data_IF_418526245728
#
_entry.id   IF_418526245728
#
_cell.length_a   1.000
_cell.length_b   1.000
_cell.length_c   1.000
_cell.angle_alpha   90.00
_cell.angle_beta   90.00
_cell.angle_gamma   90.00
#
_symmetry.space_group_name_H-M   'P 1'
#
loop_
_entity.id
_entity.type
_entity.pdbx_description
1 polymer ?
#
# COMPACT_ATOMS: atom_id res chain seq x y z
N UNK A 1 -65.48 -10.34 -86.21
CA UNK A 1 -67.30 -10.70 -86.66
C UNK A 1 -67.00 -11.72 -86.86
N UNK A 2 -67.56 -12.72 -86.54
CA UNK A 2 -67.48 -14.48 -86.76
C UNK A 2 -67.94 -14.40 -88.62
N UNK A 3 -67.90 -15.22 -89.36
CA UNK A 3 -67.99 -15.61 -90.52
C UNK A 3 -69.53 -16.09 -90.22
N UNK A 4 -70.53 -16.27 -90.65
CA UNK A 4 -71.80 -16.80 -90.51
C UNK A 4 -71.73 -18.32 -91.21
N UNK A 5 -72.00 -19.55 -90.38
CA UNK A 5 -71.40 -20.79 -90.88
C UNK A 5 -72.68 -20.83 -92.55
N UNK A 6 -72.06 -21.27 -93.33
CA UNK A 6 -72.99 -21.82 -94.28
C UNK A 6 -73.76 -23.03 -94.52
N UNK A 7 -75.07 -23.27 -94.79
CA UNK A 7 -76.46 -24.41 -94.29
C UNK A 7 -75.03 -25.67 -94.80
N UNK A 8 -74.44 -25.51 -96.23
CA UNK A 8 -73.46 -26.93 -96.10
C UNK A 8 -72.76 -27.49 -95.28
N UNK A 9 -72.10 -26.72 -94.63
CA UNK A 9 -71.06 -26.86 -93.73
C UNK A 9 -71.54 -26.77 -92.55
N UNK A 10 -72.85 -26.24 -91.83
CA UNK A 10 -73.64 -26.80 -90.84
C UNK A 10 -74.23 -27.71 -90.79
N UNK A 11 -75.00 -28.64 -92.26
CA UNK A 11 -74.78 -29.72 -92.44
C UNK A 11 -73.83 -30.91 -92.58
N UNK A 12 -73.06 -30.68 -92.52
CA UNK A 12 -71.84 -31.44 -92.99
C UNK A 12 -71.23 -32.34 -91.81
N UNK A 13 -71.15 -30.54 -90.31
CA UNK A 13 -71.00 -31.05 -89.54
C UNK A 13 -71.64 -31.61 -88.16
N UNK A 14 -72.98 -31.16 -88.58
CA UNK A 14 -74.34 -32.45 -88.08
C UNK A 14 -74.23 -33.65 -88.05
N UNK A 15 -73.71 -33.87 -88.93
CA UNK A 15 -73.73 -35.53 -89.42
C UNK A 15 -72.62 -35.84 -88.61
N UNK A 16 -71.52 -35.12 -88.61
CA UNK A 16 -70.59 -36.07 -88.13
C UNK A 16 -70.67 -35.86 -86.26
N UNK A 17 -71.38 -34.34 -86.18
CA UNK A 17 -71.77 -34.64 -84.77
C UNK A 17 -72.42 -35.62 -84.41
N UNK A 18 -73.59 -36.04 -85.01
CA UNK A 18 -74.56 -37.52 -85.02
C UNK A 18 -73.75 -38.90 -84.66
N UNK A 19 -72.41 -38.94 -85.73
CA UNK A 19 -71.77 -40.00 -85.75
C UNK A 19 -70.66 -39.94 -84.40
N UNK A 20 -70.32 -39.04 -83.73
CA UNK A 20 -69.84 -38.80 -82.56
C UNK A 20 -70.56 -39.05 -81.58
N UNK A 21 -71.85 -38.71 -81.46
CA UNK A 21 -72.61 -38.76 -80.31
C UNK A 21 -72.89 -40.34 -80.40
N UNK A 22 -73.43 -40.80 -81.40
CA UNK A 22 -73.30 -42.42 -81.51
C UNK A 22 -72.48 -43.39 -80.80
N UNK A 23 -71.13 -42.73 -81.69
CA UNK A 23 -69.67 -43.29 -80.46
C UNK A 23 -69.67 -42.96 -79.44
N UNK A 24 -70.11 -41.84 -78.93
CA UNK A 24 -69.59 -41.61 -77.27
C UNK A 24 -70.23 -42.03 -76.73
N UNK A 25 -72.31 -42.85 -77.02
CA UNK A 25 -72.85 -43.36 -76.33
C UNK A 25 -72.73 -44.92 -76.36
N UNK A 26 -72.25 -45.56 -77.70
CA UNK A 26 -71.82 -47.13 -77.69
C UNK A 26 -70.74 -47.39 -76.11
N UNK A 27 -69.97 -46.02 -76.39
CA UNK A 27 -68.66 -46.19 -75.20
C UNK A 27 -69.15 -46.13 -73.51
N UNK A 28 -70.03 -45.14 -73.56
CA UNK A 28 -70.60 -45.46 -72.64
C UNK A 28 -71.60 -46.50 -71.99
N UNK A 29 -72.29 -47.55 -73.31
CA UNK A 29 -72.53 -48.66 -72.94
C UNK A 29 -71.72 -49.75 -72.85
N UNK A 30 -70.79 -49.58 -73.39
CA UNK A 30 -69.48 -50.56 -73.20
C UNK A 30 -68.78 -50.57 -71.58
N UNK A 31 -68.59 -49.18 -71.19
CA UNK A 31 -68.09 -48.89 -70.05
C UNK A 31 -69.06 -48.91 -68.47
N UNK A 32 -70.61 -49.13 -69.31
CA UNK A 32 -71.53 -49.63 -67.75
C UNK A 32 -71.52 -51.09 -68.47
N UNK A 33 -70.97 -52.12 -68.98
CA UNK A 33 -71.15 -52.78 -69.37
C UNK A 33 -69.49 -54.15 -68.43
N UNK A 34 -68.53 -53.33 -68.45
CA UNK A 34 -67.46 -53.45 -68.00
C UNK A 34 -67.39 -52.51 -66.07
N UNK A 35 -67.90 -51.83 -65.98
CA UNK A 35 -68.67 -51.70 -64.60
C UNK A 35 -68.72 -52.57 -63.36
N UNK A 36 -69.29 -53.84 -63.58
CA UNK A 36 -69.75 -54.89 -63.30
C UNK A 36 -68.61 -56.26 -62.86
N UNK A 37 -67.90 -55.98 -63.56
CA UNK A 37 -66.57 -57.14 -63.78
C UNK A 37 -65.10 -56.67 -63.49
N UNK A 38 -64.85 -55.92 -64.14
CA UNK A 38 -63.43 -55.34 -63.67
C UNK A 38 -63.54 -54.76 -62.52
N UNK A 39 -64.77 -54.25 -61.60
CA UNK A 39 -65.17 -53.78 -60.08
C UNK A 39 -64.09 -55.16 -59.46
N UNK A 40 -64.49 -56.10 -59.43
CA UNK A 40 -64.41 -56.69 -58.64
C UNK A 40 -62.74 -57.67 -58.92
N UNK A 41 -62.35 -57.84 -60.01
CA UNK A 41 -61.49 -58.94 -60.43
C UNK A 41 -60.33 -57.92 -60.07
N UNK A 42 -60.46 -56.07 -60.17
CA UNK A 42 -58.76 -55.52 -59.84
C UNK A 42 -59.23 -55.26 -58.25
N UNK A 43 -59.86 -54.98 -57.90
CA UNK A 43 -60.42 -54.75 -56.44
C UNK A 43 -59.93 -56.63 -55.38
N UNK A 44 -59.84 -57.71 -56.14
CA UNK A 44 -59.87 -58.63 -55.60
C UNK A 44 -58.43 -58.78 -55.41
N UNK A 45 -57.70 -58.69 -56.71
CA UNK A 45 -56.05 -58.96 -56.61
C UNK A 45 -55.61 -57.59 -56.16
N UNK A 46 -56.06 -56.75 -56.34
CA UNK A 46 -55.17 -55.53 -54.97
C UNK A 46 -55.38 -56.14 -53.65
N UNK A 47 -56.84 -56.96 -53.30
CA UNK A 47 -56.92 -57.68 -51.98
C UNK A 47 -55.83 -58.25 -51.53
N UNK A 48 -55.74 -59.37 -52.30
CA UNK A 48 -54.71 -60.72 -52.30
C UNK A 48 -53.36 -60.29 -52.20
N UNK A 49 -52.92 -58.86 -53.07
CA UNK A 49 -51.44 -58.65 -52.76
C UNK A 49 -51.28 -58.20 -51.79
N UNK A 50 -52.38 -57.17 -50.93
CA UNK A 50 -52.22 -56.61 -49.93
C UNK A 50 -52.06 -57.33 -49.03
N UNK A 51 -53.14 -58.22 -48.67
CA UNK A 51 -53.32 -59.42 -47.91
C UNK A 51 -51.98 -60.38 -47.58
N UNK A 52 -50.89 -60.75 -48.69
CA UNK A 52 -49.93 -61.23 -48.92
C UNK A 52 -48.75 -60.27 -48.31
N UNK A 53 -49.05 -58.88 -48.65
CA UNK A 53 -47.53 -58.24 -48.49
C UNK A 53 -47.85 -58.16 -46.06
N UNK A 54 -49.26 -58.23 -46.11
CA UNK A 54 -49.23 -58.28 -44.84
C UNK A 54 -48.98 -59.58 -44.00
N UNK A 55 -49.17 -60.54 -44.93
CA UNK A 55 -48.54 -61.80 -44.47
C UNK A 55 -47.18 -62.26 -44.16
N UNK A 56 -46.76 -61.68 -45.02
CA UNK A 56 -44.97 -61.37 -45.30
C UNK A 56 -44.17 -60.52 -44.60
N UNK A 57 -45.01 -58.98 -44.14
CA UNK A 57 -44.75 -58.25 -42.98
C UNK A 57 -44.73 -59.22 -41.76
N UNK A 58 -45.85 -59.54 -41.01
CA UNK A 58 -45.99 -60.40 -39.99
C UNK A 58 -44.90 -61.79 -39.58
N UNK A 59 -44.41 -62.60 -40.69
CA UNK A 59 -43.70 -63.20 -40.96
C UNK A 59 -42.27 -62.48 -40.07
N UNK A 60 -41.91 -61.56 -40.96
CA UNK A 60 -40.61 -60.61 -41.02
C UNK A 60 -40.58 -60.38 -39.40
N UNK A 61 -41.55 -59.66 -38.82
CA UNK A 61 -42.15 -59.62 -37.24
C UNK A 61 -41.44 -60.54 -36.71
N UNK A 62 -42.36 -61.35 -36.85
CA UNK A 62 -41.96 -62.64 -35.75
C UNK A 62 -40.70 -63.44 -35.74
N UNK A 63 -40.11 -63.25 -37.21
CA UNK A 63 -38.76 -63.56 -37.12
C UNK A 63 -37.50 -62.91 -36.27
N UNK A 64 -37.66 -61.42 -36.41
CA UNK A 64 -37.67 -60.11 -35.85
C UNK A 64 -37.45 -60.29 -34.58
N UNK A 65 -38.71 -60.63 -34.01
CA UNK A 65 -38.74 -60.84 -32.17
C UNK A 65 -37.85 -62.31 -31.90
N UNK A 66 -38.08 -63.09 -32.54
CA UNK A 66 -37.27 -64.48 -32.54
C UNK A 66 -35.47 -63.99 -32.32
N UNK A 67 -35.48 -63.46 -33.60
CA UNK A 67 -33.65 -63.53 -33.24
C UNK A 67 -33.23 -62.21 -32.14
N UNK A 68 -34.31 -61.11 -31.75
CA UNK A 68 -34.13 -60.11 -30.61
C UNK A 68 -33.90 -60.75 -29.35
N UNK A 69 -34.68 -61.92 -29.66
CA UNK A 69 -34.64 -62.61 -28.24
C UNK A 69 -34.05 -63.87 -27.71
N UNK A 70 -33.14 -64.57 -29.17
CA UNK A 70 -31.98 -65.26 -29.11
C UNK A 70 -30.81 -64.28 -28.63
N UNK A 71 -30.36 -63.31 -29.39
CA UNK A 71 -30.02 -62.10 -29.00
C UNK A 71 -29.39 -61.91 -27.84
N UNK A 72 -30.30 -61.87 -27.19
CA UNK A 72 -30.96 -61.77 -25.79
C UNK A 72 -30.01 -62.35 -24.15
N UNK A 73 -30.27 -63.64 -25.50
CA UNK A 73 -29.87 -64.71 -24.18
C UNK A 73 -28.47 -65.21 -24.76
N UNK A 74 -27.78 -64.60 -25.47
CA UNK A 74 -26.62 -65.13 -26.06
C UNK A 74 -25.24 -63.98 -25.29
N UNK A 75 -25.50 -64.12 -23.87
CA UNK A 75 -24.28 -62.82 -22.97
C UNK A 75 -23.13 -63.92 -23.07
N UNK A 76 -21.94 -63.36 -23.04
CA UNK A 76 -20.88 -63.79 -22.48
C UNK A 76 -19.70 -64.43 -23.90
N UNK A 77 -18.36 -64.04 -23.36
CA UNK A 77 -17.51 -64.46 -24.34
C UNK A 77 -17.43 -65.47 -25.44
N UNK A 78 -17.69 -66.51 -24.89
CA UNK A 78 -17.64 -67.74 -26.02
C UNK A 78 -18.55 -67.83 -26.81
N UNK A 79 -19.76 -66.67 -26.90
CA UNK A 79 -20.70 -66.76 -27.49
C UNK A 79 -20.85 -65.44 -29.02
N UNK A 80 -19.39 -64.86 -28.78
CA UNK A 80 -19.07 -63.74 -29.82
C UNK A 80 -19.26 -63.82 -31.27
N UNK A 81 -19.20 -65.09 -31.56
CA UNK A 81 -18.72 -65.46 -33.10
C UNK A 81 -20.73 -65.21 -33.16
N UNK A 82 -21.42 -66.11 -32.86
CA UNK A 82 -22.78 -65.67 -33.13
C UNK A 82 -23.74 -65.03 -32.41
N UNK A 83 -23.01 -63.88 -31.83
CA UNK A 83 -23.19 -62.69 -31.36
C UNK A 83 -23.55 -61.62 -32.46
N UNK A 84 -22.11 -61.58 -33.43
CA UNK A 84 -22.18 -61.11 -34.47
C UNK A 84 -23.05 -61.26 -35.38
N UNK A 85 -23.32 -62.70 -35.84
CA UNK A 85 -23.62 -63.24 -36.78
C UNK A 85 -25.68 -63.03 -36.93
N UNK A 86 -25.66 -63.19 -35.42
CA UNK A 86 -27.51 -62.59 -35.20
C UNK A 86 -27.64 -61.52 -35.58
N UNK A 87 -26.89 -60.82 -34.93
CA UNK A 87 -26.71 -59.14 -34.75
C UNK A 87 -26.88 -58.44 -36.21
N UNK A 88 -26.05 -59.21 -37.48
CA UNK A 88 -26.26 -58.97 -38.99
C UNK A 88 -27.69 -59.85 -39.33
N UNK A 89 -27.71 -60.83 -39.02
CA UNK A 89 -29.24 -61.30 -39.27
C UNK A 89 -30.71 -60.27 -38.90
N UNK A 90 -30.47 -59.93 -37.36
CA UNK A 90 -31.46 -58.70 -36.73
C UNK A 90 -31.28 -57.08 -37.71
N UNK A 91 -29.72 -56.89 -38.19
CA UNK A 91 -30.38 -55.59 -39.37
C UNK A 91 -30.43 -55.76 -40.73
N UNK A 92 -30.39 -57.13 -41.45
CA UNK A 92 -30.89 -57.69 -42.40
C UNK A 92 -32.48 -57.58 -42.94
N UNK A 93 -33.04 -58.27 -41.24
CA UNK A 93 -34.48 -58.74 -41.44
C UNK A 93 -34.69 -57.12 -40.71
N UNK A 94 -34.97 -55.80 -40.18
CA UNK A 94 -35.28 -54.38 -40.22
C UNK A 94 -35.08 -53.85 -41.14
N UNK A 95 -34.12 -54.02 -41.95
CA UNK A 95 -33.96 -53.27 -43.27
C UNK A 95 -35.47 -54.24 -44.42
N UNK A 96 -35.37 -55.67 -44.46
CA UNK A 96 -36.24 -56.03 -45.41
C UNK A 96 -37.63 -55.57 -44.53
N UNK A 97 -38.26 -55.61 -42.93
CA UNK A 97 -39.21 -55.32 -42.25
C UNK A 97 -39.29 -53.88 -43.50
N UNK A 98 -38.19 -52.36 -43.09
CA UNK A 98 -38.65 -51.22 -43.56
C UNK A 98 -38.69 -51.11 -45.22
N UNK A 99 -38.62 -51.94 -45.61
CA UNK A 99 -38.86 -51.74 -47.33
C UNK A 99 -39.63 -52.71 -47.73
N UNK A 100 -40.13 -53.94 -46.73
CA UNK A 100 -41.21 -54.11 -47.22
C UNK A 100 -42.50 -53.49 -46.88
N UNK A 101 -42.39 -52.94 -45.69
CA UNK A 101 -43.51 -51.34 -45.11
C UNK A 101 -43.31 -50.21 -45.88
N UNK A 102 -42.03 -49.80 -46.58
CA UNK A 102 -42.41 -49.40 -47.51
C UNK A 102 -43.12 -49.42 -48.63
N UNK A 103 -43.06 -50.68 -49.20
CA UNK A 103 -43.81 -51.76 -50.57
C UNK A 103 -45.20 -51.95 -50.26
N UNK A 104 -45.98 -52.06 -48.77
CA UNK A 104 -47.21 -51.95 -48.37
C UNK A 104 -47.95 -50.28 -48.52
N UNK A 105 -47.21 -49.13 -47.71
CA UNK A 105 -47.40 -47.90 -48.51
C UNK A 105 -47.56 -47.60 -49.46
N UNK A 106 -46.57 -48.00 -49.93
CA UNK A 106 -46.80 -47.57 -51.89
C UNK A 106 -47.74 -48.49 -52.85
N UNK A 107 -48.18 -49.87 -52.10
CA UNK A 107 -49.59 -50.22 -52.75
C UNK A 107 -50.30 -49.82 -52.34
N UNK A 108 -50.71 -49.34 -51.11
CA UNK A 108 -51.50 -48.34 -50.65
C UNK A 108 -52.22 -47.11 -51.03
N UNK A 109 -51.08 -46.45 -51.45
CA UNK A 109 -50.72 -45.45 -52.25
C UNK A 109 -51.03 -44.94 -53.39
N UNK A 110 -50.45 -45.85 -54.00
CA UNK A 110 -50.53 -46.11 -55.66
C UNK A 110 -51.59 -46.84 -56.08
N UNK A 111 -52.52 -47.57 -55.29
CA UNK A 111 -53.84 -47.41 -55.45
C UNK A 111 -54.70 -47.01 -56.28
N UNK A 112 -54.96 -47.40 -57.47
CA UNK A 112 -55.63 -46.05 -58.48
C UNK A 112 -57.23 -46.31 -58.10
N UNK A 113 -57.88 -44.95 -57.78
CA UNK A 113 -59.17 -44.68 -57.31
C UNK A 113 -59.69 -45.26 -58.82
N UNK A 114 -59.67 -46.57 -58.98
CA UNK A 114 -60.63 -46.55 -60.38
C UNK A 114 -62.11 -46.47 -60.50
N UNK A 115 -62.55 -46.92 -59.45
CA UNK A 115 -64.02 -45.94 -59.28
C UNK A 115 -64.24 -44.41 -59.63
N UNK A 116 -63.30 -43.84 -58.55
CA UNK A 116 -63.70 -42.14 -59.33
C UNK A 116 -62.99 -41.79 -60.77
N UNK A 117 -61.78 -42.72 -61.18
CA UNK A 117 -61.63 -42.62 -62.38
C UNK A 117 -62.59 -43.18 -63.78
N UNK A 118 -63.73 -44.05 -62.95
CA UNK A 118 -64.91 -44.50 -64.19
C UNK A 118 -65.99 -43.28 -63.64
N UNK A 119 -65.88 -43.07 -62.81
CA UNK A 119 -66.88 -41.81 -62.31
C UNK A 119 -66.58 -40.72 -63.39
N UNK A 120 -65.63 -40.40 -63.35
CA UNK A 120 -64.91 -39.14 -63.63
C UNK A 120 -65.38 -39.08 -65.56
N UNK A 121 -64.61 -40.46 -66.11
CA UNK A 121 -64.58 -40.36 -67.47
C UNK A 121 -66.07 -40.54 -67.77
N UNK A 122 -66.82 -41.46 -66.86
CA UNK A 122 -68.47 -41.26 -67.69
C UNK A 122 -69.00 -39.67 -67.28
N UNK A 123 -68.72 -38.83 -66.40
CA UNK A 123 -68.61 -37.89 -65.99
C UNK A 123 -68.21 -36.66 -67.07
N UNK A 124 -67.08 -37.13 -67.39
CA UNK A 124 -66.47 -35.88 -68.68
C UNK A 124 -66.91 -36.57 -69.99
N UNK A 125 -67.72 -37.85 -70.12
CA UNK A 125 -68.13 -38.50 -71.62
C UNK A 125 -69.42 -37.46 -71.79
N UNK A 126 -70.00 -37.46 -70.22
CA UNK A 126 -71.47 -36.78 -70.65
C UNK A 126 -71.63 -35.34 -70.37
N UNK A 127 -70.70 -34.86 -69.98
CA UNK A 127 -70.49 -33.36 -70.65
C UNK A 127 -70.29 -32.87 -71.86
N UNK A 128 -68.96 -34.01 -72.12
CA UNK A 128 -68.87 -33.79 -74.07
C UNK A 128 -70.05 -34.11 -74.66
N UNK A 129 -70.90 -34.66 -74.25
CA UNK A 129 -71.90 -35.45 -75.06
C UNK A 129 -72.89 -34.59 -75.36
N UNK A 130 -73.36 -33.81 -73.51
CA UNK A 130 -74.06 -32.29 -73.42
C UNK A 130 -73.73 -31.58 -75.06
N UNK A 131 -72.34 -31.12 -74.56
CA UNK A 131 -71.65 -29.72 -75.53
C UNK A 131 -71.72 -30.35 -76.98
N UNK A 132 -71.83 -31.38 -77.13
CA UNK A 132 -71.83 -31.85 -78.79
C UNK A 132 -73.30 -31.55 -78.98
N UNK A 133 -74.41 -32.17 -78.18
CA UNK A 133 -75.94 -31.92 -78.61
C UNK A 133 -75.82 -31.24 -78.22
N UNK A 134 -75.59 -29.70 -77.65
CA UNK A 134 -76.07 -28.46 -77.63
C UNK A 134 -75.59 -27.89 -79.31
N UNK A 135 -74.32 -27.88 -79.05
CA UNK A 135 -73.94 -28.05 -80.54
C UNK A 135 -74.36 -27.91 -81.88
N UNK A 136 -75.17 -29.25 -81.64
CA UNK A 136 -76.07 -29.59 -82.85
C UNK A 136 -76.78 -29.07 -83.16
N UNK A 137 -77.98 -28.52 -81.87
CA UNK A 137 -79.07 -27.93 -82.03
C UNK A 137 -79.14 -26.49 -81.77
N UNK A 138 -77.84 -25.88 -81.61
CA UNK A 138 -77.24 -24.67 -82.46
C UNK A 138 -77.18 -24.34 -84.07
N UNK A 139 -76.19 -25.39 -84.37
CA UNK A 139 -75.87 -25.57 -85.73
C UNK A 139 -77.37 -25.87 -86.56
N UNK A 140 -78.78 -26.26 -85.83
CA UNK A 140 -80.54 -26.49 -86.95
C UNK A 140 -80.50 -24.85 -87.04
N UNK A 141 -80.19 -23.69 -85.93
CA UNK A 141 -80.42 -22.11 -86.38
C UNK A 141 -79.48 -21.93 -87.26
N UNK A 142 -78.36 -22.50 -87.56
CA UNK A 142 -77.09 -21.97 -88.32
C UNK A 142 -76.35 -20.94 -87.32
N UNK A 143 -76.10 -21.36 -86.34
CA UNK A 143 -75.62 -20.91 -84.75
C UNK A 143 -74.22 -21.66 -84.55
N UNK A 144 -73.63 -20.95 -83.52
CA UNK A 144 -72.47 -21.66 -82.43
C UNK A 144 -72.40 -21.14 -81.75
N UNK A 145 -72.56 -19.53 -81.47
CA UNK A 145 -72.27 -18.55 -80.53
C UNK A 145 -72.30 -18.97 -79.05
N UNK A 146 -73.30 -19.88 -78.36
CA UNK A 146 -73.79 -20.91 -77.06
C UNK A 146 -72.56 -21.58 -77.06
N UNK A 147 -71.77 -22.28 -77.40
CA UNK A 147 -70.76 -23.30 -77.89
C UNK A 147 -69.42 -22.61 -77.65
N UNK A 148 -69.59 -21.37 -78.33
CA UNK A 148 -68.00 -20.97 -78.35
C UNK A 148 -68.25 -20.11 -77.03
N UNK A 149 -68.90 -19.54 -76.52
CA UNK A 149 -68.85 -18.88 -75.50
C UNK A 149 -68.52 -19.78 -73.94
N UNK A 150 -69.49 -21.17 -74.17
CA UNK A 150 -68.68 -21.82 -72.88
C UNK A 150 -67.67 -22.64 -73.25
N UNK A 151 -66.64 -22.66 -74.36
CA UNK A 151 -65.63 -23.35 -74.40
C UNK A 151 -64.61 -22.23 -73.61
N UNK A 152 -64.61 -20.72 -74.40
CA UNK A 152 -64.28 -19.30 -73.90
C UNK A 152 -64.57 -19.71 -72.49
N UNK A 153 -65.36 -19.63 -71.17
CA UNK A 153 -65.40 -19.36 -70.20
C UNK A 153 -64.87 -20.58 -69.94
N UNK A 154 -64.93 -22.18 -70.30
CA UNK A 154 -64.03 -23.56 -69.66
C UNK A 154 -62.75 -22.81 -69.81
N UNK A 155 -62.16 -22.45 -70.77
CA UNK A 155 -60.89 -22.51 -70.78
C UNK A 155 -60.36 -20.94 -69.90
N UNK A 156 -61.07 -20.03 -69.92
CA UNK A 156 -60.76 -19.00 -68.75
C UNK A 156 -60.79 -19.60 -66.94
N UNK A 157 -61.82 -20.20 -67.12
CA UNK A 157 -61.85 -21.18 -65.79
C UNK A 157 -60.57 -21.93 -65.48
N UNK A 158 -59.96 -22.82 -66.62
CA UNK A 158 -58.67 -23.50 -66.64
C UNK A 158 -57.50 -22.80 -66.21
N UNK A 159 -57.66 -21.62 -67.29
CA UNK A 159 -56.35 -20.54 -66.52
C UNK A 159 -56.89 -19.83 -65.15
N UNK A 160 -57.30 -19.70 -64.46
CA UNK A 160 -57.80 -19.56 -63.29
C UNK A 160 -57.17 -20.69 -62.65
N UNK A 161 -57.32 -21.58 -62.44
CA UNK A 161 -57.27 -23.25 -61.81
C UNK A 161 -55.53 -23.48 -62.09
N UNK A 162 -54.98 -23.16 -62.96
CA UNK A 162 -53.77 -23.04 -63.50
C UNK A 162 -53.03 -21.81 -62.23
N UNK A 163 -53.41 -20.60 -62.32
CA UNK A 163 -52.90 -19.53 -61.56
C UNK A 163 -53.30 -20.02 -59.96
N UNK A 164 -54.35 -20.31 -59.61
CA UNK A 164 -54.53 -20.74 -58.19
C UNK A 164 -53.72 -21.82 -57.58
N UNK A 165 -53.40 -23.49 -58.61
CA UNK A 165 -52.60 -24.28 -58.11
C UNK A 165 -51.35 -23.38 -58.08
N UNK A 166 -50.65 -22.73 -59.01
CA UNK A 166 -49.33 -22.25 -58.91
C UNK A 166 -49.16 -21.43 -57.58
N UNK A 167 -50.01 -20.59 -57.31
CA UNK A 167 -50.24 -19.57 -55.94
C UNK A 167 -50.15 -20.39 -54.67
N UNK A 168 -51.03 -21.67 -54.75
CA UNK A 168 -51.10 -23.22 -53.33
C UNK A 168 -49.43 -23.64 -53.80
N UNK A 169 -48.94 -23.76 -54.34
CA UNK A 169 -47.29 -24.21 -54.48
C UNK A 169 -46.68 -23.17 -54.01
N UNK A 170 -46.65 -22.13 -54.60
CA UNK A 170 -45.59 -21.28 -53.84
C UNK A 170 -45.86 -20.76 -52.04
N UNK A 171 -47.23 -21.04 -51.80
CA UNK A 171 -47.74 -20.40 -50.28
C UNK A 171 -46.85 -21.95 -49.92
N UNK A 172 -47.24 -22.78 -50.25
CA UNK A 172 -46.87 -24.40 -49.45
C UNK A 172 -45.48 -24.70 -49.54
N UNK A 173 -44.45 -23.51 -50.36
CA UNK A 173 -43.15 -23.41 -50.06
C UNK A 173 -42.78 -22.69 -49.26
N UNK A 174 -43.45 -21.44 -48.89
CA UNK A 174 -43.13 -20.63 -48.43
C UNK A 174 -43.66 -20.65 -46.76
N UNK A 175 -44.69 -21.20 -46.56
CA UNK A 175 -45.25 -21.81 -45.40
C UNK A 175 -43.67 -23.03 -44.48
N UNK A 176 -43.13 -23.66 -45.52
CA UNK A 176 -42.01 -24.95 -45.15
C UNK A 176 -40.83 -23.83 -44.73
N UNK A 177 -40.70 -23.36 -45.61
CA UNK A 177 -39.27 -22.02 -45.68
C UNK A 177 -39.59 -21.51 -44.19
N UNK A 178 -40.27 -20.64 -43.87
CA UNK A 178 -41.08 -19.56 -42.58
C UNK A 178 -40.64 -20.77 -41.46
N UNK A 179 -40.84 -22.10 -41.53
CA UNK A 179 -41.38 -22.74 -40.23
C UNK A 179 -39.89 -23.70 -40.08
N UNK A 180 -39.56 -23.66 -41.04
CA UNK A 180 -37.83 -24.88 -41.13
C UNK A 180 -36.69 -22.99 -40.35
N UNK A 181 -37.24 -22.21 -40.83
CA UNK A 181 -36.47 -20.72 -40.16
C UNK A 181 -37.02 -19.77 -38.88
N UNK A 182 -38.31 -20.34 -38.89
CA UNK A 182 -38.59 -19.96 -37.16
C UNK A 182 -38.25 -21.22 -36.31
N UNK A 183 -37.80 -22.62 -36.46
CA UNK A 183 -37.23 -23.33 -36.04
C UNK A 183 -35.86 -22.92 -36.05
N UNK A 184 -35.63 -22.72 -36.57
CA UNK A 184 -33.62 -22.43 -36.39
C UNK A 184 -33.77 -20.98 -35.42
N UNK A 185 -34.46 -20.13 -35.72
CA UNK A 185 -34.55 -18.79 -34.87
C UNK A 185 -35.05 -19.41 -32.92
N UNK A 186 -35.30 -20.03 -33.10
CA UNK A 186 -36.23 -20.72 -31.78
C UNK A 186 -34.55 -21.44 -31.20
N UNK A 187 -34.85 -22.17 -32.31
CA UNK A 187 -33.16 -23.20 -31.32
C UNK A 187 -32.28 -22.41 -31.11
N UNK A 188 -31.73 -21.15 -32.02
CA UNK A 188 -30.68 -19.87 -31.68
C UNK A 188 -30.81 -19.26 -30.21
N UNK A 189 -32.11 -18.39 -30.41
CA UNK A 189 -32.67 -18.28 -28.85
C UNK A 189 -32.29 -18.81 -27.90
N UNK A 190 -33.06 -20.32 -27.92
CA UNK A 190 -32.77 -21.16 -26.70
C UNK A 190 -31.34 -21.54 -26.68
N UNK A 191 -30.17 -21.54 -27.27
CA UNK A 191 -28.92 -21.45 -26.76
C UNK A 191 -28.70 -20.26 -26.39
N UNK A 192 -28.55 -19.13 -26.98
CA UNK A 192 -28.25 -17.41 -26.55
C UNK A 192 -28.99 -17.40 -24.97
N UNK A 193 -30.24 -17.78 -24.92
CA UNK A 193 -31.00 -17.89 -23.82
C UNK A 193 -29.69 -18.67 -22.66
N UNK A 194 -29.54 -19.28 -22.60
CA UNK A 194 -28.70 -20.69 -22.21
C UNK A 194 -27.48 -20.32 -21.58
N UNK A 195 -26.61 -19.48 -22.67
CA UNK A 195 -25.39 -18.85 -22.13
C UNK A 195 -25.69 -18.14 -21.76
N UNK A 196 -26.68 -16.89 -21.59
CA UNK A 196 -26.59 -15.90 -20.74
C UNK A 196 -27.22 -16.22 -19.73
N UNK A 197 -27.74 -17.30 -19.23
CA UNK A 197 -28.10 -17.81 -17.75
C UNK A 197 -27.24 -18.29 -16.90
N UNK A 198 -25.98 -18.88 -17.92
CA UNK A 198 -24.81 -19.34 -17.76
C UNK A 198 -23.83 -18.76 -17.11
N UNK A 199 -23.52 -17.19 -17.47
CA UNK A 199 -22.96 -16.08 -17.59
C UNK A 199 -23.31 -15.53 -16.39
N UNK A 200 -24.84 -15.10 -16.44
CA UNK A 200 -25.42 -14.60 -15.07
C UNK A 200 -24.82 -15.41 -13.62
N UNK A 201 -25.06 -16.45 -13.60
CA UNK A 201 -24.52 -17.59 -12.90
C UNK A 201 -23.07 -17.72 -12.23
N UNK A 202 -22.19 -17.49 -13.42
CA UNK A 202 -20.79 -16.83 -12.99
C UNK A 202 -20.38 -15.47 -12.31
N UNK A 203 -21.20 -14.45 -12.94
CA UNK A 203 -21.22 -13.25 -12.32
C UNK A 203 -21.83 -13.13 -10.85
N UNK A 204 -22.67 -13.97 -10.44
CA UNK A 204 -23.45 -14.10 -9.27
C UNK A 204 -22.22 -14.59 -8.43
N UNK A 205 -21.31 -15.65 -8.88
CA UNK A 205 -20.06 -17.30 -8.10
C UNK A 205 -18.93 -15.90 -7.74
N UNK A 206 -18.72 -15.00 -8.64
CA UNK A 206 -17.52 -14.40 -8.85
C UNK A 206 -18.01 -12.88 -7.88
N UNK A 207 -19.01 -12.34 -7.76
CA UNK A 207 -19.81 -11.27 -6.40
C UNK A 207 -19.65 -12.02 -5.34
N UNK A 208 -20.11 -13.42 -5.01
CA UNK A 208 -19.77 -13.79 -3.89
C UNK A 208 -18.32 -14.07 -3.09
N UNK A 209 -18.02 -15.24 -3.90
CA UNK A 209 -16.13 -15.09 -4.34
C UNK A 209 -15.59 -13.31 -3.37
N UNK A 210 -16.22 -12.30 -4.19
CA UNK A 210 -15.56 -10.98 -4.18
C UNK A 210 -15.90 -10.65 -2.78
N UNK A 211 -17.06 -10.97 -2.33
CA UNK A 211 -17.71 -10.44 -1.12
C UNK A 211 -17.44 -11.79 -0.04
N UNK A 212 -17.07 -12.55 -0.22
CA UNK A 212 -16.34 -13.72 0.88
C UNK A 212 -14.83 -13.02 0.82
N UNK A 213 -13.88 -12.56 -0.26
CA UNK A 213 -12.62 -11.90 -0.43
C UNK A 213 -12.36 -10.75 0.38
N UNK A 214 -13.08 -9.75 0.44
CA UNK A 214 -13.55 -8.82 1.00
C UNK A 214 -13.75 -8.44 2.48
N UNK A 215 -14.61 -9.44 2.41
CA UNK A 215 -14.62 -9.56 4.18
C UNK A 215 -13.47 -10.20 5.06
N UNK A 216 -12.99 -11.20 4.39
CA UNK A 216 -11.82 -11.35 4.81
C UNK A 216 -10.76 -10.39 5.20
N UNK A 217 -10.26 -9.95 3.93
CA UNK A 217 -9.64 -9.16 3.93
C UNK A 217 -9.74 -7.92 5.03
N UNK A 218 -10.99 -7.24 4.93
CA UNK A 218 -11.54 -6.57 6.08
C UNK A 218 -10.91 -6.50 7.54
N UNK A 219 -11.46 -8.23 7.46
CA UNK A 219 -10.89 -8.50 9.21
C UNK A 219 -9.96 -8.89 9.64
N UNK A 220 -8.66 -9.10 8.17
CA UNK A 220 -7.50 -8.95 8.59
C UNK A 220 -7.08 -7.77 8.81
N UNK A 221 -7.62 -6.33 8.32
CA UNK A 221 -7.32 -4.65 7.92
C UNK A 221 -7.40 -4.54 9.37
N UNK A 222 -8.66 -4.89 9.98
CA UNK A 222 -9.16 -4.34 11.54
C UNK A 222 -8.25 -5.18 12.30
N UNK A 223 -7.85 -6.57 12.56
CA UNK A 223 -7.06 -7.10 13.41
C UNK A 223 -5.26 -6.36 13.21
N UNK A 224 -4.87 -6.04 12.36
CA UNK A 224 -3.56 -5.84 12.00
C UNK A 224 -3.52 -4.13 12.53
N UNK A 225 -4.58 -3.52 11.97
CA UNK A 225 -4.63 -1.93 12.81
C UNK A 225 -4.82 -2.14 14.36
N UNK A 226 -5.59 -3.02 14.77
CA UNK A 226 -5.89 -3.41 16.63
C UNK A 226 -4.76 -3.66 17.08
N UNK A 227 -3.96 -4.69 16.36
CA UNK A 227 -2.64 -5.15 16.57
C UNK A 227 -1.59 -3.89 17.13
N UNK A 228 -1.83 -3.01 15.96
CA UNK A 228 -0.57 -2.35 15.88
C UNK A 228 -1.01 -0.97 16.86
N UNK A 229 -1.93 -0.86 17.36
CA UNK A 229 -2.59 0.30 18.06
C UNK A 229 -2.65 -0.22 19.67
N UNK A 230 -2.41 -1.97 20.20
CA UNK A 230 -2.30 -1.79 21.04
C UNK A 230 -0.81 -2.24 21.19
N UNK A 231 0.33 -2.31 20.44
CA UNK A 231 1.33 -2.15 20.91
C UNK A 231 2.22 -1.11 20.40
N UNK A 232 1.48 0.22 19.84
CA UNK A 232 1.86 1.36 19.97
C UNK A 232 1.14 1.84 21.42
N UNK A 233 -0.24 1.78 22.08
CA UNK A 233 -0.63 2.04 23.70
C UNK A 233 0.50 1.42 24.49
N UNK A 234 1.05 0.22 23.98
CA UNK A 234 1.93 -0.11 25.14
C UNK A 234 3.51 0.50 25.24
N UNK A 235 3.88 0.61 23.97
CA UNK A 235 4.84 1.85 24.04
C UNK A 235 4.45 3.13 24.88
N UNK A 236 3.61 3.79 24.58
CA UNK A 236 3.48 5.33 25.16
C UNK A 236 3.48 4.53 26.15
N UNK A 237 2.62 3.33 27.05
CA UNK A 237 2.78 3.51 28.24
C UNK A 237 4.20 3.09 28.42
N UNK A 238 4.96 2.16 28.92
CA UNK A 238 6.10 1.84 28.86
C UNK A 238 6.88 3.41 29.05
N UNK A 239 7.10 4.43 28.15
CA UNK A 239 7.51 6.05 27.81
C UNK A 239 7.00 6.43 29.16
N UNK A 240 5.34 6.57 29.16
CA UNK A 240 5.20 7.37 30.58
C UNK A 240 5.58 6.62 31.98
N UNK A 241 5.68 5.34 31.98
CA UNK A 241 6.39 4.56 33.10
C UNK A 241 7.56 5.51 33.66
N UNK A 242 8.15 5.51 32.38
CA UNK A 242 9.45 5.98 32.28
C UNK A 242 9.87 7.18 32.52
N UNK A 243 9.33 7.83 31.51
CA UNK A 243 9.22 9.60 32.67
C UNK A 243 8.60 9.82 33.65
N UNK A 244 7.67 9.22 34.48
CA UNK A 244 7.43 9.22 35.59
C UNK A 244 8.30 8.47 36.50
N UNK A 245 9.63 7.56 36.52
CA UNK A 245 10.52 7.23 36.99
C UNK A 245 11.48 7.79 36.84
N UNK A 246 11.85 8.76 36.21
CA UNK A 246 12.75 9.86 35.79
C UNK A 246 12.64 11.20 36.64
N UNK A 247 11.20 11.86 37.00
CA UNK A 247 10.36 12.58 37.34
C UNK A 247 10.73 12.07 38.92
N UNK A 248 10.57 11.28 39.32
CA UNK A 248 10.78 10.62 40.75
C UNK A 248 12.13 10.44 40.79
N UNK A 249 13.42 9.98 40.08
CA UNK A 249 14.98 10.27 40.40
C UNK A 249 14.89 11.68 40.53
N UNK A 250 14.55 12.75 39.99
CA UNK A 250 15.07 13.71 40.21
C UNK A 250 14.10 14.83 41.14
N UNK A 251 12.94 14.73 41.27
CA UNK A 251 12.59 14.95 42.62
C UNK A 251 13.50 14.27 44.35
N UNK A 252 13.90 13.23 43.90
CA UNK A 252 14.65 12.68 44.86
C UNK A 252 15.83 13.91 45.09
N UNK A 253 16.62 13.55 43.78
CA UNK A 253 17.87 14.82 43.98
C UNK A 253 17.96 16.31 44.02
N UNK A 254 16.72 16.25 43.78
CA UNK A 254 16.73 17.92 44.29
C UNK A 254 16.00 17.99 45.58
N UNK A 255 15.18 17.22 46.33
CA UNK A 255 15.31 17.18 47.90
C UNK A 255 16.29 16.92 48.39
N UNK A 256 17.27 15.72 48.21
CA UNK A 256 18.87 15.37 48.71
C UNK A 256 19.75 17.53 48.65
N UNK A 257 19.68 17.69 47.68
CA UNK A 257 20.01 18.96 47.38
C UNK A 257 19.67 20.15 47.84
N UNK A 258 18.55 19.88 48.27
CA UNK A 258 17.51 21.09 49.29
C UNK A 258 18.49 20.65 50.86
N UNK A 259 18.33 19.66 51.08
CA UNK A 259 19.16 18.86 52.63
C UNK A 259 20.72 19.63 52.69
N UNK A 260 21.41 18.71 51.84
CA UNK A 260 22.41 19.52 51.72
C UNK A 260 22.45 20.65 51.39
N UNK A 261 21.97 21.71 50.97
CA UNK A 261 21.97 23.21 50.73
C UNK A 261 21.76 23.92 52.28
N UNK A 262 20.99 23.56 52.56
CA UNK A 262 20.22 23.49 53.90
C UNK A 262 21.57 23.37 55.18
N UNK A 263 22.36 22.33 55.05
CA UNK A 263 23.25 22.01 55.58
C UNK A 263 24.64 22.31 55.51
N UNK A 264 25.17 23.13 54.40
CA UNK A 264 25.75 24.15 54.02
C UNK A 264 25.58 25.52 54.53
N UNK A 265 24.33 25.63 54.29
CA UNK A 265 23.88 27.22 55.36
C UNK A 265 23.93 27.15 56.53
N UNK A 266 23.75 26.29 57.28
CA UNK A 266 23.94 25.73 58.72
C UNK A 266 25.39 26.48 59.02
N UNK A 267 25.99 25.09 58.57
CA UNK A 267 27.36 25.26 58.47
C UNK A 267 28.29 26.49 58.24
N UNK A 268 28.01 27.45 57.11
CA UNK A 268 28.52 28.68 56.79
C UNK A 268 27.94 29.91 58.16
N UNK A 269 26.75 29.61 58.16
CA UNK A 269 25.99 30.31 59.68
C UNK A 269 27.41 30.48 60.79
N UNK A 270 27.15 29.06 61.65
CA UNK A 270 27.95 28.97 62.52
C UNK A 270 29.32 28.70 62.27
N UNK A 271 29.94 29.00 60.96
CA UNK A 271 31.24 29.60 60.82
C UNK A 271 31.72 30.95 60.60
N UNK A 272 30.25 31.79 60.02
CA UNK A 272 29.97 33.06 60.40
C UNK A 272 30.16 33.41 61.54
N UNK A 273 29.27 33.11 62.40
CA UNK A 273 29.27 32.95 63.77
C UNK A 273 30.77 32.90 64.74
N UNK A 274 31.22 31.81 64.42
CA UNK A 274 32.67 31.84 65.03
C UNK A 274 33.36 32.26 64.73
N UNK A 275 33.70 32.92 63.54
CA UNK A 275 34.60 34.35 62.94
C UNK A 275 33.94 35.25 63.74
N UNK A 276 33.04 35.70 63.59
CA UNK A 276 32.39 36.61 64.78
C UNK A 276 32.76 36.61 66.23
N UNK A 277 32.49 35.60 66.80
CA UNK A 277 32.94 35.30 68.07
C UNK A 277 34.73 35.38 68.29
N UNK A 278 35.46 34.89 67.54
CA UNK A 278 37.20 35.11 67.02
C UNK A 278 37.16 36.33 66.86
N UNK A 279 36.67 37.21 65.80
CA UNK A 279 36.85 38.78 66.11
C UNK A 279 36.62 39.42 67.40
N UNK A 280 35.46 39.41 68.26
CA UNK A 280 35.65 39.91 69.31
C UNK A 280 36.30 39.53 70.16
N UNK A 281 36.85 37.88 70.50
CA UNK A 281 38.06 38.14 71.09
C UNK A 281 39.05 39.29 71.25
N UNK A 282 39.47 38.79 69.37
CA UNK A 282 40.77 39.18 68.89
C UNK A 282 40.53 40.79 69.39
N UNK A 283 39.84 41.52 69.10
CA UNK A 283 39.48 43.16 69.33
C UNK A 283 39.50 43.14 70.82
N UNK A 284 38.86 42.26 71.81
CA UNK A 284 39.06 42.46 73.43
C UNK A 284 40.32 42.47 73.85
N UNK A 285 40.96 41.60 73.01
CA UNK A 285 42.39 41.05 73.50
C UNK A 285 42.96 42.19 73.07
N UNK A 286 43.14 42.87 71.89
CA UNK A 286 43.96 43.78 71.54
C UNK A 286 43.58 45.30 72.42
N UNK A 287 42.16 45.47 72.82
CA UNK A 287 42.29 46.57 73.51
C UNK A 287 42.77 46.15 75.03
N UNK A 288 43.17 45.54 75.69
CA UNK A 288 43.58 45.11 76.58
C UNK A 288 45.51 44.91 76.53
N UNK A 289 45.74 44.79 75.20
CA UNK A 289 46.93 44.63 74.59
C UNK A 289 47.40 45.94 74.97
N UNK A 290 46.66 46.65 74.21
CA UNK A 290 46.69 48.71 74.23
C UNK A 290 46.71 49.26 75.53
N UNK A 291 46.06 48.86 76.32
CA UNK A 291 45.58 49.35 77.59
C UNK A 291 47.30 48.91 78.21
N UNK A 292 47.73 48.05 78.48
CA UNK A 292 48.66 47.23 78.88
C UNK A 292 50.12 47.94 77.88
N UNK A 293 50.17 48.45 76.97
CA UNK A 293 51.13 49.19 76.39
C UNK A 293 51.30 51.09 76.51
N UNK A 294 49.80 50.93 76.82
CA UNK A 294 50.05 52.70 77.53
C UNK A 294 50.11 52.62 79.01
N UNK A 295 50.26 51.52 79.49
CA UNK A 295 50.55 51.63 80.77
C UNK A 295 51.94 51.57 81.15
N UNK A 296 52.53 50.84 80.15
CA UNK A 296 54.08 50.36 80.08
C UNK A 296 54.90 51.69 79.47
N UNK A 297 54.05 52.67 78.64
CA UNK A 297 54.40 54.05 78.00
C UNK A 297 54.65 55.17 79.33
N UNK A 298 53.47 55.36 79.80
CA UNK A 298 53.38 56.02 81.28
C UNK A 298 53.86 55.80 82.09
N UNK A 299 54.83 54.67 82.52
CA UNK A 299 55.55 54.15 83.36
C UNK A 299 57.09 54.35 82.37
N UNK A 300 57.16 54.17 81.26
CA UNK A 300 58.93 55.04 80.85
C UNK A 300 58.48 56.01 80.79
N UNK A 301 57.99 56.70 80.96
CA UNK A 301 57.70 58.78 80.97
C UNK A 301 57.75 59.14 82.38
N UNK A 302 57.36 58.24 83.19
CA UNK A 302 57.92 58.42 84.57
C UNK A 302 58.91 58.45 85.22
N UNK A 303 59.83 57.36 84.76
CA UNK A 303 61.04 57.25 84.72
C UNK A 303 62.09 58.19 84.06
N UNK A 304 61.52 58.53 82.45
CA UNK A 304 61.96 59.94 82.09
C UNK A 304 62.11 60.81 82.76
N UNK A 305 61.27 61.44 82.95
CA UNK A 305 60.82 62.45 83.93
C UNK A 305 61.71 62.69 85.32
N UNK A 306 61.30 61.42 86.24
CA UNK A 306 62.26 61.21 87.31
C UNK A 306 63.90 61.42 87.05
N UNK A 307 64.09 60.75 85.64
CA UNK A 307 65.76 61.13 85.25
C UNK A 307 65.83 62.38 85.12
N UNK A 308 65.23 63.31 84.29
CA UNK A 308 65.31 64.47 83.74
C UNK A 308 65.14 65.51 85.26
N UNK A 309 64.65 65.57 86.16
CA UNK A 309 64.72 66.13 87.53
C UNK A 309 65.77 66.27 88.02
N UNK A 310 66.38 64.71 88.16
CA UNK A 310 67.93 64.56 88.69
C UNK A 310 68.91 65.43 87.94
N UNK A 311 68.76 65.38 86.21
CA UNK A 311 69.84 65.84 85.71
C UNK A 311 69.48 67.20 86.04
N UNK A 312 68.56 67.75 86.42
CA UNK A 312 68.54 69.47 85.90
C UNK A 312 68.56 69.95 87.81
N UNK A 313 69.32 68.93 88.29
CA UNK A 313 69.21 69.17 90.14
C UNK A 313 71.11 69.21 90.20
N UNK A 314 71.26 68.48 89.06
CA UNK A 314 72.84 67.98 89.29
C UNK A 314 73.56 69.16 88.18
N UNK A 315 73.08 70.11 87.22
CA UNK A 315 73.28 71.32 87.09
C UNK A 315 72.98 72.07 87.68
N UNK A 316 72.56 72.56 88.26
CA UNK A 316 72.37 72.87 89.32
C UNK A 316 73.34 73.11 90.64
N UNK A 317 73.97 72.20 90.89
CA UNK A 317 74.72 71.73 91.75
C UNK A 317 76.41 72.34 91.26
N UNK A 318 76.45 71.92 89.71
CA UNK A 318 77.81 72.28 88.61
C UNK A 318 77.78 73.88 88.65
N UNK A 319 76.80 74.50 88.30
CA UNK A 319 76.40 75.87 88.30
C UNK A 319 77.04 76.85 89.47
N UNK A 320 76.88 76.14 90.83
CA UNK A 320 77.10 77.01 92.45
C UNK A 320 78.86 76.84 92.80
N UNK A 321 79.09 75.65 92.34
CA UNK A 321 80.82 74.99 92.16
C UNK A 321 81.71 75.79 92.02
N UNK A 322 81.50 75.96 90.34
CA UNK A 322 81.96 76.84 89.79
C UNK A 322 82.33 78.59 89.81
N UNK A 323 81.55 78.81 90.45
CA UNK A 323 80.95 80.42 91.13
C UNK A 323 82.36 80.10 92.22
N UNK A 324 82.66 79.50 93.06
CA UNK A 324 83.24 79.31 94.31
C UNK A 324 84.69 79.03 93.73
N UNK A 325 84.87 78.74 92.90
CA UNK A 325 86.75 78.61 92.20
C UNK A 325 86.84 79.70 91.72
N UNK A 326 86.26 80.68 90.49
CA UNK A 326 86.68 81.72 90.06
C UNK A 326 86.60 83.00 90.94
N UNK A 327 85.87 82.66 92.35
CA UNK A 327 86.75 83.98 93.41
C UNK A 327 88.00 83.48 93.99
N UNK A 328 88.32 82.23 94.07
CA UNK A 328 89.63 82.01 94.65
C UNK A 328 91.37 82.06 93.84
N UNK A 329 90.92 82.23 92.58
CA UNK A 329 92.14 82.17 91.42
C UNK A 329 92.26 84.11 91.67
N UNK A 330 91.52 84.57 92.00
CA UNK A 330 91.92 86.34 91.55
C UNK A 330 92.53 86.83 92.99
N UNK A 331 92.32 86.49 93.85
CA UNK A 331 93.19 86.92 95.13
C UNK A 331 94.83 86.39 95.36
N UNK A 332 94.82 85.33 94.73
CA UNK A 332 96.05 84.77 94.85
C UNK A 332 97.11 85.15 93.97
N UNK A 333 96.83 85.68 92.83
CA UNK A 333 97.88 86.29 91.83
C UNK A 333 98.20 88.05 91.91
N UNK A 334 97.84 88.64 93.01
CA UNK A 334 98.30 89.72 93.34
C UNK A 334 99.56 89.74 94.16
N UNK A 335 99.47 88.24 94.80
CA UNK A 335 100.43 88.52 95.84
C UNK A 335 101.67 88.20 95.11
N UNK A 336 101.67 87.28 94.21
CA UNK A 336 103.00 86.80 93.43
C UNK A 336 103.90 87.88 92.17
N UNK A 337 103.09 88.94 92.19
CA UNK A 337 103.78 90.20 91.29
C UNK A 337 104.25 90.96 91.83
N UNK A 338 104.59 91.45 93.15
CA UNK A 338 105.12 91.96 93.97
C UNK A 338 106.51 91.60 94.35
N UNK A 339 106.94 90.06 95.16
CA UNK A 339 108.26 89.13 95.15
C UNK A 339 109.06 89.02 94.31
N UNK A 340 108.68 89.38 92.80
CA UNK A 340 109.49 89.10 91.56
C UNK A 340 110.96 90.31 91.21
N UNK A 341 109.87 91.45 91.42
CA UNK A 341 111.16 92.75 90.61
C UNK A 341 111.95 93.03 91.80
N UNK A 342 111.76 92.59 92.82
CA UNK A 342 112.98 93.45 93.94
C UNK A 342 114.58 92.31 93.94
N UNK A 343 114.16 91.22 93.44
CA UNK A 343 115.57 90.33 93.26
C UNK A 343 116.52 90.69 92.26
N UNK A 344 115.85 90.51 91.13
CA UNK A 344 116.90 90.95 89.63
C UNK A 344 117.88 91.99 89.63
N UNK A 345 117.49 93.16 90.73
CA UNK A 345 118.34 94.26 90.24
C UNK A 345 119.68 94.11 91.67
N UNK A 346 119.55 93.64 92.55
CA UNK A 346 120.69 93.10 93.61
C UNK A 346 121.74 92.12 92.61
N UNK A 347 121.69 90.98 91.70
CA UNK A 347 122.59 90.21 91.04
C UNK A 347 123.20 91.02 90.22
N UNK A 348 122.99 92.07 89.55
CA UNK A 348 123.66 92.69 88.25
C UNK A 348 125.17 93.45 88.56
N UNK A 349 125.13 93.70 90.07
CA UNK A 349 126.65 94.03 90.82
C UNK A 349 127.42 93.56 91.18
N UNK A 350 127.33 92.20 91.20
CA UNK A 350 128.68 91.67 91.52
C UNK A 350 129.09 90.90 89.97
N UNK A 351 128.53 91.04 89.28
CA UNK A 351 129.46 90.15 87.97
C UNK A 351 130.35 91.20 87.32
N UNK A 352 130.45 92.59 87.64
CA UNK A 352 131.74 93.60 87.14
C UNK A 352 133.19 93.56 87.55
N UNK A 353 133.30 92.96 88.93
CA UNK A 353 134.56 93.26 89.48
C UNK A 353 135.43 91.78 89.04
N UNK A 354 135.15 90.37 88.49
CA UNK A 354 135.77 89.36 88.09
C UNK A 354 136.84 89.51 86.96
N UNK A 355 136.47 90.48 86.07
CA UNK A 355 137.35 90.59 84.76
C UNK A 355 138.55 91.26 85.04
N UNK A 356 138.84 92.22 85.83
CA UNK A 356 139.86 93.32 85.59
C UNK A 356 141.03 92.19 86.23
N UNK A 357 140.55 91.43 87.26
CA UNK A 357 141.39 91.01 88.25
C UNK A 357 142.55 89.96 87.35
N UNK A 358 141.94 89.53 85.94
CA UNK A 358 142.80 88.35 85.55
C UNK A 358 144.32 89.28 84.20
N UNK A 359 144.18 90.28 84.39
CA UNK A 359 145.43 90.88 83.43
C UNK A 359 146.36 90.53 84.43
N UNK A 360 145.89 90.37 85.98
CA UNK A 360 147.61 90.62 87.08
C UNK A 360 148.35 89.40 86.90
N UNK A 361 147.76 88.27 86.63
CA UNK A 361 147.94 87.00 86.35
C UNK A 361 149.17 86.56 85.57
N UNK A 362 149.25 87.74 84.39
CA UNK A 362 150.29 87.92 83.44
C UNK A 362 151.76 87.90 83.86
N UNK A 363 152.06 87.92 85.41
CA UNK A 363 153.20 87.66 85.85
C UNK A 363 153.92 86.47 85.47
N UNK A 364 153.17 85.48 85.70
CA UNK A 364 153.17 84.16 85.87
C UNK A 364 154.92 83.38 85.22
N UNK A 365 155.18 83.41 83.86
CA UNK A 365 155.98 82.60 83.36
C UNK A 365 157.35 83.20 83.21
N UNK A 366 157.82 83.46 84.24
CA UNK A 366 158.68 83.52 84.26
C UNK A 366 159.55 83.75 86.09
N UNK A 367 158.72 83.01 86.88
CA UNK A 367 159.22 82.12 88.01
C UNK A 367 158.47 81.51 88.29
N UNK A 368 159.25 80.27 88.90
CA UNK A 368 158.77 78.65 89.27
C UNK A 368 159.18 77.93 89.92
N UNK A 369 158.66 77.07 90.33
CA UNK A 369 158.27 75.83 91.22
C UNK A 369 157.01 74.64 91.67
N UNK A 370 157.29 73.45 92.27
CA UNK A 370 156.14 72.21 92.16
C UNK A 370 155.55 71.76 93.07
N UNK A 371 154.43 71.00 92.82
CA UNK A 371 154.18 70.24 92.76
C UNK A 371 153.46 69.67 94.19
N UNK A 372 152.31 68.24 94.18
CA UNK A 372 151.38 68.13 95.47
C UNK A 372 151.11 66.51 94.57
N UNK A 373 150.09 66.24 95.63
CA UNK A 373 149.05 64.46 95.20
C UNK A 373 147.58 64.87 96.19
N UNK A 374 146.76 63.42 96.22
CA UNK A 374 146.27 62.62 95.14
C UNK A 374 144.76 62.43 95.86
N UNK A 375 143.94 61.46 95.22
CA UNK A 375 143.26 61.07 93.87
C UNK A 375 144.03 59.48 93.72
N UNK A 376 142.73 58.79 93.23
CA UNK A 376 141.56 58.78 93.26
C UNK A 376 140.21 59.00 94.56
N UNK A 377 138.88 58.12 94.10
CA UNK A 377 138.44 56.89 93.28
C UNK A 377 137.48 56.92 92.75
N UNK A 378 136.08 56.57 92.64
CA UNK A 378 135.02 56.01 91.34
C UNK A 378 133.92 56.07 92.34
N UNK A 379 132.65 55.57 92.16
CA UNK A 379 131.72 55.44 90.81
C UNK A 379 130.76 55.98 91.03
N UNK A 380 130.12 56.26 89.65
CA UNK A 380 130.86 57.09 88.34
C UNK A 380 129.80 58.13 87.40
N UNK A 381 130.04 59.34 88.50
CA UNK A 381 129.61 60.30 87.06
C UNK A 381 127.95 60.53 87.41
N UNK A 382 127.71 62.30 87.26
CA UNK A 382 128.54 63.62 87.22
C UNK A 382 128.23 64.73 88.56
#
# INVERSE_FOLDING_TARGET
MEKPIKPHEAFRIQALLKDILKKLNFLGKVMQMSKSKEKDDTTEIMGDEISRIISEQRQLEQRYAELVKTRSNLTGISNKKKFEEIKLQIKDVANALRDNTKHLCRVLKDNPNVQDNMVKIEKDRQQLSNALLGLKDDLINLNYHTFAYNITEQLQFQDLLHKKRQLEKETSLNVKTLAEDYKREYQDYMTESKEAQQDIQKLRDDVAQQKISQAFRTKYQEKDLDASYISELRNRQEQETDFLNEIKSLEKSIATEKEVNKRIEKFMAEGREKITRDNEEWKTKKEKDVKELILKINNISEKKDKAKQKMEAFYLEMEQDKRRIQEREKEEKERETRLKQEKEDNERKTAACEVIAREYLKYKELTVKTKGKKGGKKSKKK
#
